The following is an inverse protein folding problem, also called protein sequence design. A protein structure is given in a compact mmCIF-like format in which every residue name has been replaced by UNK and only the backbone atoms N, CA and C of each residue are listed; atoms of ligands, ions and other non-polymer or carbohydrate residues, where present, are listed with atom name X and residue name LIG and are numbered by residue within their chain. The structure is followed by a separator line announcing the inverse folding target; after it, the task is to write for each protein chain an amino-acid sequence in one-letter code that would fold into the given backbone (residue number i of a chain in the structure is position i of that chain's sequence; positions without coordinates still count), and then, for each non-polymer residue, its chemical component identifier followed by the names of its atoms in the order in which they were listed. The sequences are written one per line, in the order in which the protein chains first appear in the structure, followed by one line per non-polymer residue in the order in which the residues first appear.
data_IF_293192930045
#
_entry.id   IF_293192930045
#
_cell.length_a   1.000
_cell.length_b   1.000
_cell.length_c   1.000
_cell.angle_alpha   90.00
_cell.angle_beta   90.00
_cell.angle_gamma   90.00
#
_symmetry.space_group_name_H-M   'P 1'
#
loop_
_entity.id
_entity.type
_entity.pdbx_description
1 polymer ?
#
# COMPACT_ATOMS: atom_id res chain seq x y z
N UNK A 1 6.70 -4.82 -5.71
CA UNK A 1 8.16 -4.22 -5.17
C UNK A 1 8.44 -4.92 -3.85
N UNK A 2 9.56 -5.03 -3.66
CA UNK A 2 10.38 -5.63 -2.71
C UNK A 2 10.38 -4.53 -1.57
N UNK A 3 10.92 -5.18 -0.31
CA UNK A 3 10.75 -4.04 0.36
C UNK A 3 12.20 -3.11 0.50
N UNK A 4 12.87 -3.50 0.04
CA UNK A 4 13.99 -2.37 -0.24
C UNK A 4 13.78 -1.12 -1.18
N UNK A 5 13.12 -1.65 -2.70
CA UNK A 5 13.00 -0.88 -3.00
C UNK A 5 11.49 0.56 -1.94
N UNK A 6 10.51 -0.18 -1.52
CA UNK A 6 9.85 0.60 -0.35
C UNK A 6 10.48 1.42 0.77
N UNK A 7 11.52 0.52 0.66
CA UNK A 7 12.41 1.59 1.96
C UNK A 7 13.24 2.51 1.23
N UNK A 8 13.44 2.33 0.24
CA UNK A 8 14.24 3.84 -0.56
C UNK A 8 13.00 4.49 -0.84
N UNK A 9 12.07 4.27 -1.53
CA UNK A 9 11.17 5.55 -1.59
C UNK A 9 10.66 6.29 -0.15
N UNK A 10 10.43 5.23 0.74
CA UNK A 10 10.49 5.77 2.74
C UNK A 10 11.44 6.78 2.86
N UNK A 11 12.66 6.52 2.16
CA UNK A 11 13.86 7.54 2.80
C UNK A 11 13.62 8.99 2.08
N UNK A 12 13.00 9.23 0.61
CA UNK A 12 12.84 10.17 0.02
C UNK A 12 11.74 10.66 0.76
N UNK A 13 10.43 10.06 1.58
CA UNK A 13 9.72 11.08 1.75
C UNK A 13 9.96 11.63 2.82
N UNK A 14 9.51 13.25 2.98
CA UNK A 14 9.55 14.37 3.57
C UNK A 14 8.07 14.80 4.26
N UNK A 15 7.55 14.76 4.35
CA UNK A 15 6.05 14.86 5.08
C UNK A 15 6.19 14.23 6.32
N UNK A 16 5.66 14.62 7.24
CA UNK A 16 5.09 13.69 8.64
C UNK A 16 3.84 12.58 8.24
N UNK A 17 2.92 12.97 7.15
CA UNK A 17 1.67 12.20 7.28
C UNK A 17 2.15 11.01 5.75
N UNK A 18 3.51 10.94 5.55
CA UNK A 18 3.94 9.87 4.89
C UNK A 18 4.75 8.86 5.43
N UNK A 19 4.76 7.54 4.85
CA UNK A 19 5.00 6.23 5.58
C UNK A 19 4.13 4.89 5.22
N UNK A 20 4.15 4.17 6.33
CA UNK A 20 3.88 2.87 5.98
C UNK A 20 2.80 2.84 6.43
N UNK A 21 1.49 1.80 6.09
CA UNK A 21 0.10 1.79 6.71
C UNK A 21 -0.07 0.25 6.34
N UNK A 22 -0.92 -0.09 7.68
CA UNK A 22 -1.56 -1.17 7.48
C UNK A 22 -2.80 -0.98 7.56
N UNK A 23 -3.49 -2.05 6.93
CA UNK A 23 -4.87 -2.26 6.63
C UNK A 23 -5.77 -2.40 8.28
N UNK A 24 -6.97 -1.80 8.72
CA UNK A 24 -7.70 -2.17 9.66
C UNK A 24 -8.53 -3.57 9.37
N UNK A 25 -8.90 -3.18 7.87
CA UNK A 25 -9.36 -4.54 7.58
C UNK A 25 -8.71 -5.85 7.34
N UNK A 26 -8.65 -6.65 8.01
CA UNK A 26 -8.18 -7.97 7.71
C UNK A 26 -8.95 -8.64 6.39
N UNK A 27 -8.33 -9.02 5.54
CA UNK A 27 -9.05 -9.94 4.55
C UNK A 27 -8.55 -11.15 4.55
N UNK A 28 -9.28 -11.75 4.49
CA UNK A 28 -9.07 -13.54 4.78
C UNK A 28 -7.80 -13.59 6.30
N UNK A 29 -8.49 -13.02 6.82
CA UNK A 29 -7.10 -12.93 8.45
C UNK A 29 -5.73 -12.20 8.02
N UNK A 30 -5.40 -11.71 7.09
CA UNK A 30 -4.29 -11.24 6.40
C UNK A 30 -4.36 -9.37 6.38
N UNK A 31 -3.31 -8.90 6.80
CA UNK A 31 -3.40 -7.31 6.81
C UNK A 31 -2.57 -6.88 5.55
N UNK A 32 -3.07 -5.93 5.27
CA UNK A 32 -2.66 -5.47 3.76
C UNK A 32 -1.53 -4.15 4.51
N UNK A 33 -0.25 -4.33 3.75
CA UNK A 33 0.59 -3.24 4.19
C UNK A 33 0.80 -2.23 2.74
N UNK A 34 0.64 -0.88 2.89
CA UNK A 34 0.94 -0.22 1.84
C UNK A 34 2.21 1.47 2.52
N UNK A 35 2.13 1.62 1.57
CA UNK A 35 3.42 2.79 1.27
C UNK A 35 2.25 3.95 0.76
N UNK A 36 2.11 4.86 1.39
CA UNK A 36 1.05 6.22 0.61
C UNK A 36 2.46 7.45 1.01
N UNK A 37 2.58 7.96 -0.23
CA UNK A 37 3.20 9.10 -0.72
C UNK A 37 2.46 9.93 -1.09
N UNK A 38 2.40 11.68 -0.63
CA UNK A 38 2.11 12.95 -0.57
C UNK A 38 2.12 13.35 -2.23
N UNK A 39 1.22 13.57 -2.47
CA UNK A 39 1.45 13.58 -4.20
C UNK A 39 1.18 15.17 -4.45
N UNK A 40 2.05 16.05 -4.69
CA UNK A 40 2.46 17.49 -4.75
C UNK A 40 1.80 17.75 -6.00
N UNK A 41 0.15 17.80 -5.81
CA UNK A 41 -0.46 19.16 -6.67
C UNK A 41 -0.29 19.87 -7.22
N UNK A 42 0.71 20.07 -8.33
CA UNK A 42 1.13 21.56 -9.66
C UNK A 42 0.17 22.31 -9.90
N UNK A 43 -1.10 22.34 -9.46
CA UNK A 43 -2.12 23.17 -9.73
C UNK A 43 -2.13 23.74 -8.19
N UNK A 44 -1.95 23.51 -7.22
CA UNK A 44 -2.38 23.95 -6.00
C UNK A 44 -0.83 25.07 -4.94
N UNK A 45 0.01 25.32 -5.71
CA UNK A 45 1.32 25.77 -5.44
C UNK A 45 0.49 27.55 -5.10
N UNK A 46 -0.35 28.08 -5.45
CA UNK A 46 -0.78 29.43 -5.26
C UNK A 46 -1.50 29.82 -4.33
N UNK A 47 -1.74 28.41 -3.34
CA UNK A 47 -2.36 28.61 -1.87
C UNK A 47 -2.00 27.34 -1.01
N UNK A 48 -0.68 27.39 -0.90
CA UNK A 48 -0.19 26.61 0.43
C UNK A 48 -0.85 27.16 1.95
N UNK A 49 -1.73 27.84 2.03
CA UNK A 49 -1.91 28.80 3.17
C UNK A 49 -3.20 27.39 4.26
N UNK A 50 -4.00 26.60 3.32
CA UNK A 50 -4.83 25.77 4.09
C UNK A 50 -5.62 24.51 3.01
N UNK A 51 -4.45 23.56 3.09
CA UNK A 51 -5.00 22.70 2.54
C UNK A 51 -5.57 21.59 3.59
N UNK A 52 -7.12 21.48 3.58
CA UNK A 52 -7.50 20.38 4.57
C UNK A 52 -7.03 18.81 4.21
N UNK A 53 -7.46 17.77 5.01
CA UNK A 53 -6.96 16.63 5.33
C UNK A 53 -7.74 16.07 3.39
N UNK A 54 -8.65 16.49 3.62
CA UNK A 54 -9.34 15.46 2.48
C UNK A 54 -9.05 16.13 1.14
N UNK A 55 -8.41 17.43 1.31
CA UNK A 55 -7.20 17.84 -0.33
C UNK A 55 -6.10 17.28 -0.58
N UNK A 56 -5.27 16.55 0.51
CA UNK A 56 -4.11 15.98 0.29
C UNK A 56 -4.09 14.31 -0.14
N UNK A 57 -3.59 14.52 -1.41
CA UNK A 57 -3.99 13.52 -2.07
C UNK A 57 -2.79 12.62 -1.97
N UNK A 58 -2.99 11.29 -1.61
CA UNK A 58 -1.80 10.70 -1.71
C UNK A 58 -1.97 9.05 -2.97
N UNK A 59 -0.67 8.93 -3.38
CA UNK A 59 -0.27 7.55 -4.10
C UNK A 59 0.25 6.36 -3.17
N UNK A 60 -0.31 5.18 -3.54
CA UNK A 60 -0.39 4.05 -2.57
C UNK A 60 0.33 3.34 -3.49
N UNK A 61 1.44 3.32 -2.87
CA UNK A 61 2.29 1.62 -3.46
C UNK A 61 2.05 0.57 -2.56
N UNK A 62 1.97 -0.73 -3.43
CA UNK A 62 1.89 -2.19 -2.80
C UNK A 62 2.53 -3.30 -3.06
N UNK A 63 3.15 -3.89 -1.87
CA UNK A 63 4.27 -5.22 -2.40
C UNK A 63 3.69 -5.72 -3.58
N UNK A 64 2.55 -6.47 -3.87
CA UNK A 64 2.00 -6.93 -5.31
C UNK A 64 2.32 -6.54 -6.70
N UNK A 65 1.48 -5.47 -6.37
CA UNK A 65 1.16 -4.68 -7.56
C UNK A 65 2.08 -3.40 -8.20
N UNK A 66 2.57 -2.79 -7.11
CA UNK A 66 3.28 -1.66 -7.12
C UNK A 66 2.87 -0.40 -7.10
N UNK A 67 2.90 0.64 -8.06
CA UNK A 67 2.25 1.93 -7.70
C UNK A 67 0.67 1.73 -8.02
N UNK A 68 -0.16 1.85 -7.04
CA UNK A 68 -1.39 1.86 -7.39
C UNK A 68 -1.69 3.40 -8.06
N UNK A 69 -1.89 3.64 -9.12
CA UNK A 69 -2.65 4.84 -10.25
C UNK A 69 -3.56 5.66 -9.25
N UNK A 70 -4.44 4.67 -8.43
CA UNK A 70 -5.43 5.39 -7.65
C UNK A 70 -4.71 6.60 -6.59
N UNK A 71 -5.28 7.40 -6.67
CA UNK A 71 -4.92 8.59 -5.29
C UNK A 71 -5.75 8.40 -4.36
N UNK A 72 -5.68 8.39 -3.32
CA UNK A 72 -6.48 8.06 -1.91
C UNK A 72 -5.79 9.49 -1.25
N UNK A 73 -7.48 10.41 -0.63
CA UNK A 73 -7.07 11.33 0.18
C UNK A 73 -7.06 10.61 1.74
N UNK A 74 -5.56 11.67 2.61
CA UNK A 74 -5.24 11.53 3.50
C UNK A 74 -6.73 10.92 4.74
N UNK A 75 -7.86 11.52 4.32
CA UNK A 75 -8.71 10.73 5.03
C UNK A 75 -9.31 9.62 5.33
N UNK A 76 -9.62 9.30 4.02
CA UNK A 76 -10.06 7.96 3.28
C UNK A 76 -8.60 6.63 4.18
N UNK A 77 -7.14 7.18 3.57
CA UNK A 77 -5.98 6.27 4.03
C UNK A 77 -6.15 6.36 5.89
N UNK A 78 -6.55 7.62 6.49
CA UNK A 78 -6.30 7.16 7.98
C UNK A 78 -7.29 6.44 8.35
N UNK A 79 -8.47 6.64 7.42
CA UNK A 79 -10.15 5.40 7.66
C UNK A 79 -9.38 3.80 7.72
N UNK A 80 -9.25 3.75 6.32
CA UNK A 80 -9.02 2.37 5.97
C UNK A 80 -7.60 1.45 6.43
N UNK A 81 -6.89 2.20 7.02
CA UNK A 81 -5.38 1.73 7.62
C UNK A 81 -4.99 3.01 8.41
N UNK A 82 -3.79 2.04 9.66
CA UNK A 82 -3.25 2.67 10.49
C UNK A 82 -2.03 3.02 9.89
N UNK A 83 -1.23 4.11 10.77
CA UNK A 83 -0.36 4.44 10.27
C UNK A 83 1.28 3.48 11.43
N UNK A 84 2.26 2.97 10.99
CA UNK A 84 3.00 1.89 11.58
C UNK A 84 3.76 2.15 11.34
N UNK A 85 5.17 1.55 12.08
CA UNK A 85 6.61 1.85 11.93
C UNK A 85 7.59 0.82 10.98
N UNK A 86 8.19 1.20 10.32
CA UNK A 86 8.82 0.12 9.22
C UNK A 86 8.94 -1.15 10.09
N UNK A 87 9.38 -1.38 11.19
CA UNK A 87 9.35 -2.58 11.40
C UNK A 87 7.91 -3.54 11.70
N UNK A 88 7.20 -2.84 12.00
CA UNK A 88 5.95 -3.64 11.85
C UNK A 88 5.28 -3.58 9.99
N UNK A 89 5.69 -2.68 9.17
CA UNK A 89 5.28 -2.91 7.73
C UNK A 89 6.26 -3.58 7.24
N UNK A 90 7.41 -3.73 7.52
CA UNK A 90 8.18 -5.14 6.78
C UNK A 90 7.93 -6.39 6.64
N UNK A 91 7.18 -6.69 8.41
CA UNK A 91 6.92 -8.58 8.39
C UNK A 91 5.78 -8.54 7.40
N UNK A 92 4.57 -7.75 7.31
CA UNK A 92 3.77 -7.69 6.35
C UNK A 92 3.77 -7.77 4.85
N UNK A 93 4.58 -6.67 4.70
CA UNK A 93 4.56 -6.47 3.24
C UNK A 93 5.93 -7.00 2.81
N UNK A 94 6.39 -8.03 3.51
CA UNK A 94 7.74 -8.79 2.79
C UNK A 94 6.51 -10.63 2.58
N UNK A 95 5.78 -10.72 3.80
CA UNK A 95 5.17 -11.59 3.55
C UNK A 95 3.82 -11.48 1.97
N UNK A 96 3.64 -10.01 2.49
CA UNK A 96 2.56 -10.13 1.31
C UNK A 96 3.20 -9.96 -0.15
N UNK A 97 4.63 -9.71 -0.60
CA UNK A 97 5.35 -9.91 -1.46
C UNK A 97 5.67 -11.13 -2.26
N UNK A 98 6.13 -11.85 -1.17
CA UNK A 98 6.79 -12.83 -1.27
C UNK A 98 5.53 -14.08 -1.37
N UNK A 99 4.13 -13.84 -0.68
CA UNK A 99 2.90 -14.43 -0.90
C UNK A 99 2.39 -13.77 -3.06
N UNK A 100 2.54 -12.64 -2.96
CA UNK A 100 2.12 -12.71 -4.58
C UNK A 100 3.57 -13.16 -5.84
N UNK A 101 4.07 -13.26 -4.83
CA UNK A 101 5.34 -13.66 -6.48
C UNK A 101 5.22 -15.06 -6.26
N UNK A 102 4.87 -15.92 -5.25
CA UNK A 102 4.68 -17.74 -4.69
C UNK A 102 3.16 -18.10 -5.24
N UNK A 103 2.06 -16.97 -4.67
CA UNK A 103 0.94 -17.30 -4.13
C UNK A 103 0.06 -16.25 -5.54
N UNK A 104 -0.73 -16.79 -6.29
CA UNK A 104 -1.82 -16.23 -7.35
C UNK A 104 -2.67 -14.93 -6.46
N UNK A 105 -3.07 -14.22 -7.13
CA UNK A 105 -3.89 -13.13 -6.06
C UNK A 105 -4.94 -14.19 -5.81
N UNK A 106 -5.44 -14.82 -6.35
CA UNK A 106 -6.74 -15.58 -6.19
C UNK A 106 -6.68 -16.82 -5.00
N UNK A 107 -5.74 -17.21 -5.30
CA UNK A 107 -5.05 -18.29 -4.06
C UNK A 107 -4.89 -17.65 -2.44
N UNK A 108 -4.44 -16.54 -3.02
CA UNK A 108 -3.82 -15.57 -1.51
C UNK A 108 -5.30 -15.04 -0.65
N UNK A 109 -6.05 -14.27 -1.69
CA UNK A 109 -7.11 -13.49 -0.70
C UNK A 109 -8.42 -14.79 -1.23
N UNK A 110 -8.91 -15.77 -1.66
CA UNK A 110 -9.89 -16.55 -1.46
C UNK A 110 -9.43 -17.68 -1.21
N UNK A 111 -8.10 -18.01 -0.55
CA UNK A 111 -7.60 -19.17 0.31
C UNK A 111 -7.69 -20.12 -0.77
N UNK A 112 -8.32 -20.13 -2.35
CA UNK A 112 -8.16 -21.14 -3.10
C UNK A 112 -7.94 -20.81 -4.54
N UNK A 113 -6.78 -20.98 -5.57
CA UNK A 113 -7.01 -20.76 -7.04
C UNK A 113 -7.74 -22.27 -7.83
N UNK A 114 -8.40 -21.47 -8.79
CA UNK A 114 -9.15 -22.55 -9.12
C UNK A 114 -8.11 -23.42 -10.17
N UNK A 115 -7.18 -22.22 -10.86
CA UNK A 115 -6.27 -22.82 -11.90
C UNK A 115 -5.47 -23.57 -10.86
N UNK A 116 -4.76 -23.54 -10.07
CA UNK A 116 -4.12 -24.47 -9.12
C UNK A 116 -4.45 -25.73 -9.03
N UNK A 117 -5.66 -25.34 -8.08
CA UNK A 117 -6.32 -26.98 -7.74
C UNK A 117 -6.59 -27.71 -8.92
N UNK A 118 -6.99 -27.04 -10.20
CA UNK A 118 -7.07 -28.27 -11.83
C UNK A 118 -5.69 -28.23 -12.53
N UNK A 119 -4.12 -27.87 -10.98
CA UNK A 119 -2.86 -28.31 -11.81
C UNK A 119 -2.52 -27.54 -12.54
N UNK A 120 -3.20 -26.34 -13.20
CA UNK A 120 -2.50 -25.19 -14.19
C UNK A 120 -2.30 -23.92 -13.66
N UNK A 121 -1.04 -23.38 -14.47
CA UNK A 121 -0.61 -22.07 -14.12
C UNK A 121 -1.26 -20.96 -13.93
N UNK A 122 -1.85 -20.64 -12.75
CA UNK A 122 -2.81 -19.66 -12.20
C UNK A 122 -1.54 -18.11 -12.74
N UNK A 123 -1.58 -17.77 -14.45
CA UNK A 123 -1.73 -15.80 -14.54
C UNK A 123 -2.56 -15.65 -14.30
#
# INVERSE_FOLDING_TARGET
MIWQEAIDKWSDLISDKEGFYLSHQLKNGKKTAILACEVEQKQMKNKKEKLSKKDIMFQIYRPNTGLQFRHESLAEIEKKYKKVTNEEAEIHWTQQYDASVNTCSHAYWNGNCRNVNLGHDCE
#
